data_IF_420120586856
#
_entry.id   IF_420120586856
#
_cell.length_a   1.000
_cell.length_b   1.000
_cell.length_c   1.000
_cell.angle_alpha   90.00
_cell.angle_beta   90.00
_cell.angle_gamma   90.00
#
_symmetry.space_group_name_H-M   'P 1'
#
loop_
_entity.id
_entity.type
_entity.pdbx_description
1 polymer ?
#
# COMPACT_ATOMS: atom_id res chain seq x y z
N UNK A 1 -12.09 -2.31 -11.48
CA UNK A 1 -13.09 -1.84 -10.28
C UNK A 1 -14.10 -2.68 -9.55
N UNK A 2 -14.41 -3.56 -9.87
CA UNK A 2 -15.20 -4.75 -8.91
C UNK A 2 -13.97 -5.58 -7.71
N UNK A 3 -13.20 -5.56 -8.01
CA UNK A 3 -12.37 -6.16 -7.03
C UNK A 3 -11.68 -4.83 -5.63
N UNK A 4 -11.89 -3.73 -6.11
CA UNK A 4 -11.42 -2.86 -4.89
C UNK A 4 -12.94 -2.22 -3.93
N UNK A 5 -14.22 -2.41 -4.73
CA UNK A 5 -15.00 -2.56 -4.04
C UNK A 5 -15.39 -4.12 -3.31
N UNK A 6 -15.13 -5.13 -3.93
CA UNK A 6 -15.35 -5.86 -3.12
C UNK A 6 -14.45 -6.11 -1.50
N UNK A 7 -13.13 -5.68 -1.67
CA UNK A 7 -12.41 -5.28 -0.71
C UNK A 7 -12.77 -4.30 0.34
N UNK A 8 -13.34 -3.53 -0.10
CA UNK A 8 -13.73 -2.25 0.32
C UNK A 8 -12.30 -1.05 0.38
N UNK A 9 -11.72 -1.31 -0.93
CA UNK A 9 -10.82 -0.59 -0.66
C UNK A 9 -11.08 1.02 -1.14
N UNK A 10 -10.73 2.21 -0.66
CA UNK A 10 -10.97 4.00 -1.58
C UNK A 10 -10.14 3.52 -2.98
N UNK A 11 -10.49 4.05 -4.23
CA UNK A 11 -9.64 4.25 -4.82
C UNK A 11 -8.67 5.26 -4.52
N UNK A 12 -9.13 6.27 -3.89
CA UNK A 12 -8.30 7.71 -3.56
C UNK A 12 -7.42 7.48 -2.75
N UNK A 13 -7.46 6.27 -1.99
CA UNK A 13 -5.97 5.93 -1.56
C UNK A 13 -4.89 5.66 -2.51
N UNK A 14 -5.34 4.71 -4.03
CA UNK A 14 -4.48 4.58 -4.64
C UNK A 14 -4.01 5.60 -5.37
N UNK A 15 -5.61 6.77 -5.87
CA UNK A 15 -4.93 7.99 -6.64
C UNK A 15 -3.74 9.25 -5.74
N UNK A 16 -4.34 9.15 -4.52
CA UNK A 16 -3.06 10.22 -3.87
C UNK A 16 -1.75 9.93 -4.00
N UNK A 17 -1.40 8.49 -3.85
CA UNK A 17 0.02 8.27 -4.09
C UNK A 17 0.51 8.41 -5.64
N UNK A 18 -0.74 8.72 -6.55
CA UNK A 18 0.23 8.73 -8.06
C UNK A 18 -0.37 9.85 -8.57
N UNK A 19 -0.57 10.66 -7.96
CA UNK A 19 -0.56 12.41 -7.72
C UNK A 19 0.63 12.63 -8.43
N UNK A 20 0.74 13.64 -9.17
CA UNK A 20 2.18 13.72 -10.12
C UNK A 20 2.69 12.58 -11.20
N UNK A 21 2.23 11.82 -11.58
CA UNK A 21 2.54 10.44 -12.13
C UNK A 21 2.47 10.66 -13.94
N UNK A 22 1.73 12.01 -14.47
CA UNK A 22 1.68 12.33 -15.89
C UNK A 22 1.38 11.32 -16.90
N UNK A 23 2.22 11.37 -17.72
CA UNK A 23 2.65 9.89 -18.60
C UNK A 23 2.61 8.78 -18.27
N UNK A 24 3.17 8.66 -17.20
CA UNK A 24 3.00 7.28 -16.22
C UNK A 24 1.84 6.75 -15.63
N UNK A 25 0.88 7.70 -15.12
CA UNK A 25 0.36 7.39 -14.63
C UNK A 25 -0.03 6.08 -14.27
N UNK A 26 -0.84 5.23 -16.03
CA UNK A 26 -1.71 3.93 -16.04
C UNK A 26 -0.69 3.00 -15.78
N UNK A 27 0.73 2.84 -15.82
CA UNK A 27 1.60 2.03 -15.49
C UNK A 27 1.92 1.75 -13.48
N UNK A 28 2.05 2.96 -13.45
CA UNK A 28 1.78 2.69 -12.25
C UNK A 28 0.71 2.62 -11.42
N UNK A 29 -0.38 3.00 -11.59
CA UNK A 29 -1.55 2.11 -11.60
C UNK A 29 -1.49 1.19 -11.35
N UNK A 30 -1.13 0.23 -12.47
CA UNK A 30 -1.24 -1.02 -12.87
C UNK A 30 0.22 -2.03 -12.05
N UNK A 31 1.04 -1.18 -11.56
CA UNK A 31 2.22 -1.79 -10.59
C UNK A 31 1.60 -1.47 -9.50
N UNK A 32 1.13 -0.61 -8.78
CA UNK A 32 0.80 -0.37 -7.59
C UNK A 32 -0.75 -1.75 -7.00
N UNK A 33 -1.60 -1.81 -8.50
CA UNK A 33 -2.19 -2.56 -8.10
C UNK A 33 -1.95 -3.67 -8.27
N UNK A 34 -1.18 -4.62 -8.87
CA UNK A 34 -0.67 -5.59 -8.99
C UNK A 34 0.15 -6.09 -7.40
N UNK A 35 0.78 -5.03 -7.14
CA UNK A 35 1.17 -5.21 -5.50
C UNK A 35 -0.21 -5.53 -4.71
N UNK A 36 -0.58 -4.91 -4.84
CA UNK A 36 -2.21 -5.53 -3.68
C UNK A 36 -2.92 -6.56 -4.06
N UNK A 37 -3.08 -6.78 -5.24
CA UNK A 37 -3.96 -8.34 -5.28
C UNK A 37 -2.77 -9.15 -7.15
N UNK A 38 -3.41 -9.79 -6.89
CA UNK A 38 -2.77 -11.17 -7.78
C UNK A 38 -3.49 -10.81 -9.07
N UNK A 39 -3.12 -12.09 -10.14
CA UNK A 39 -3.87 -11.76 -11.33
C UNK A 39 -5.28 -11.71 -11.55
N UNK A 40 -5.39 -12.93 -10.09
CA UNK A 40 -6.98 -13.83 -9.91
C UNK A 40 -7.91 -12.84 -9.09
N UNK A 41 -7.11 -11.47 -8.87
CA UNK A 41 -7.43 -10.73 -8.09
C UNK A 41 -7.84 -10.85 -6.21
N UNK A 42 -6.83 -11.75 -5.84
CA UNK A 42 -7.02 -12.67 -4.43
C UNK A 42 -5.48 -11.33 -3.97
N UNK A 43 -6.09 -11.10 -2.48
CA UNK A 43 -5.10 -10.08 -1.71
C UNK A 43 -3.56 -10.92 -1.75
N UNK A 44 -2.87 -9.90 -2.22
CA UNK A 44 -1.04 -10.59 -2.32
C UNK A 44 -1.05 -10.36 -0.92
N UNK A 45 0.06 -10.95 -0.23
CA UNK A 45 1.11 -10.68 0.81
C UNK A 45 0.99 -9.66 1.86
N UNK A 46 1.16 -8.09 0.56
CA UNK A 46 1.44 -7.23 1.05
C UNK A 46 -0.09 -6.60 1.71
N UNK A 47 -1.34 -6.56 1.23
CA UNK A 47 -2.22 -5.90 1.32
C UNK A 47 -3.02 -7.35 2.86
N UNK A 48 -2.44 -8.39 2.66
CA UNK A 48 -3.00 -8.99 3.79
C UNK A 48 -2.14 -9.12 5.16
N UNK A 49 -0.96 -8.44 4.98
CA UNK A 49 -0.14 -8.08 6.00
C UNK A 49 -0.67 -6.87 6.81
N UNK A 50 -0.86 -5.81 6.26
CA UNK A 50 -1.76 -4.37 6.48
C UNK A 50 -2.70 -5.03 7.18
N UNK A 51 -4.04 -6.10 6.90
CA UNK A 51 -4.99 -6.01 7.68
C UNK A 51 -4.81 -7.01 8.61
N UNK A 52 -3.87 -7.89 8.73
CA UNK A 52 -3.74 -8.94 9.82
C UNK A 52 -3.55 -7.46 10.70
N UNK A 53 -2.64 -6.63 10.55
CA UNK A 53 -2.16 -5.49 12.15
C UNK A 53 -3.20 -4.21 12.31
N UNK A 54 -4.12 -4.38 11.32
CA UNK A 54 -5.46 -3.58 11.54
C UNK A 54 -4.51 -2.13 11.09
N UNK A 55 -4.05 -1.87 9.68
CA UNK A 55 -3.20 -0.86 9.74
C UNK A 55 -4.25 -0.40 8.01
N UNK A 56 -5.03 0.31 7.60
CA UNK A 56 -5.66 0.87 6.77
C UNK A 56 -4.78 1.41 5.54
N UNK A 57 -5.59 0.85 4.44
CA UNK A 57 -4.33 1.73 3.61
C UNK A 57 -4.25 3.09 3.09
N UNK A 58 -5.42 3.80 4.18
CA UNK A 58 -5.56 5.23 3.55
C UNK A 58 -4.15 5.49 4.76
N UNK A 59 -3.84 5.04 5.89
CA UNK A 59 -2.61 5.41 6.18
C UNK A 59 -1.52 5.50 5.33
N UNK A 60 -1.15 4.50 4.61
CA UNK A 60 -0.08 4.32 3.46
C UNK A 60 0.25 5.33 2.59
N UNK A 61 -1.24 5.28 1.98
CA UNK A 61 -1.59 6.46 1.00
C UNK A 61 -1.02 7.83 1.41
N UNK A 62 -1.31 8.19 3.12
CA UNK A 62 -1.21 9.08 3.68
C UNK A 62 0.30 9.61 3.85
N UNK A 63 0.73 8.10 3.73
CA UNK A 63 2.22 8.94 3.73
C UNK A 63 3.31 8.72 2.45
N UNK A 64 2.71 8.28 1.46
CA UNK A 64 3.51 8.36 0.07
C UNK A 64 2.66 8.94 -0.35
N UNK A 65 1.72 9.78 0.10
CA UNK A 65 1.01 10.77 -1.16
C UNK A 65 2.19 11.49 -1.94
N UNK A 66 1.82 11.86 -2.80
CA UNK A 66 2.56 12.41 -4.46
C UNK A 66 4.35 11.83 -4.50
N UNK A 67 4.08 10.61 -3.79
CA UNK A 67 5.42 9.36 -4.53
C UNK A 67 5.35 9.38 -5.83
N UNK A 68 3.90 9.69 -6.61
CA UNK A 68 3.78 10.09 -8.37
C UNK A 68 4.05 8.65 -8.44
N UNK A 69 5.24 8.71 -10.11
CA UNK A 69 5.15 7.55 -10.55
C UNK A 69 5.95 6.28 -9.95
N UNK A 70 6.48 6.72 -8.66
CA UNK A 70 7.77 5.87 -8.05
C UNK A 70 6.73 5.19 -7.02
N UNK A 71 4.99 5.49 -6.39
CA UNK A 71 4.49 5.29 -5.73
C UNK A 71 4.49 3.35 -5.41
N UNK A 72 4.51 2.94 -6.83
CA UNK A 72 4.47 0.97 -6.01
C UNK A 72 6.55 0.78 -5.88
N UNK A 73 6.96 1.18 -6.10
CA UNK A 73 8.46 1.23 -5.46
C UNK A 73 8.06 1.70 -4.10
N UNK A 74 7.95 2.73 -3.55
CA UNK A 74 7.71 3.46 -1.89
C UNK A 74 6.87 2.40 -1.54
N UNK A 75 5.31 2.06 -1.60
CA UNK A 75 4.76 1.08 -1.37
C UNK A 75 5.22 -0.08 -0.77
N UNK A 76 6.32 -1.14 -1.58
CA UNK A 76 6.95 -2.17 -1.75
C UNK A 76 8.03 -2.01 -0.67
N UNK A 77 8.72 -0.81 -0.57
CA UNK A 77 9.61 -0.80 0.13
C UNK A 77 9.36 0.05 1.85
N UNK A 78 8.34 0.82 1.84
CA UNK A 78 7.75 0.64 3.18
C UNK A 78 6.94 -0.25 3.83
N UNK A 79 6.57 -1.72 3.42
CA UNK A 79 5.99 -2.05 3.54
C UNK A 79 6.92 -3.38 3.85
N UNK A 80 8.03 -3.53 3.29
CA UNK A 80 9.38 -4.45 3.79
C UNK A 80 9.75 -3.65 5.24
N UNK A 81 9.84 -2.76 4.64
CA UNK A 81 10.61 -1.51 5.91
C UNK A 81 9.61 -2.05 7.75
N UNK A 82 8.41 -2.04 7.35
CA UNK A 82 6.90 -2.29 8.22
C UNK A 82 7.18 -3.80 8.81
N UNK A 83 7.51 -4.61 7.84
CA UNK A 83 7.32 -6.39 7.68
C UNK A 83 8.49 -7.29 7.50
N UNK A 84 8.68 -8.31 7.90
CA UNK A 84 9.81 -9.25 7.70
C UNK A 84 9.48 -9.85 6.89
N UNK A 85 10.40 -10.94 5.47
CA UNK A 85 9.25 -11.66 4.36
C UNK A 85 8.39 -13.01 5.31
N UNK A 86 8.46 -13.14 6.70
CA UNK A 86 7.55 -14.05 7.17
C UNK A 86 6.20 -13.03 7.56
N UNK A 87 5.97 -11.99 7.06
CA UNK A 87 4.32 -10.96 7.48
C UNK A 87 4.74 -10.33 8.82
N UNK A 88 5.95 -10.53 9.99
CA UNK A 88 6.36 -9.99 11.14
C UNK A 88 6.62 -8.74 10.86
N UNK A 89 5.78 -8.12 12.21
CA UNK A 89 6.55 -6.65 12.16
C UNK A 89 7.74 -6.50 12.67
N UNK A 90 8.60 -5.58 11.88
CA UNK A 90 9.81 -5.23 12.16
C UNK A 90 10.04 -4.38 13.43
N UNK A 91 11.26 -3.67 14.06
CA UNK A 91 11.45 -2.76 15.10
C UNK A 91 11.21 -1.37 14.81
N UNK A 92 10.82 -0.77 13.43
CA UNK A 92 9.99 0.30 12.72
C UNK A 92 8.63 0.01 13.36
N UNK A 93 7.84 -0.65 12.31
CA UNK A 93 6.54 -0.23 13.02
C UNK A 93 5.90 -0.49 14.58
N UNK A 94 6.98 -1.59 15.31
CA UNK A 94 6.70 -1.58 16.82
C UNK A 94 6.91 0.21 17.44
N UNK A 95 8.05 0.26 17.05
CA UNK A 95 8.21 1.68 17.75
C UNK A 95 7.32 3.04 17.29
N UNK A 96 6.80 3.27 15.90
CA UNK A 96 5.92 4.08 15.45
C UNK A 96 4.78 3.47 16.08
N UNK A 97 4.07 2.03 16.71
CA UNK A 97 2.78 1.52 17.03
C UNK A 97 2.74 2.22 18.76
N UNK A 98 4.36 2.13 19.56
CA UNK A 98 4.87 2.52 20.96
C UNK A 98 4.17 4.10 21.02
N UNK A 99 4.56 4.88 20.19
CA UNK A 99 4.55 6.18 20.01
C UNK A 99 3.54 6.56 19.90
N UNK A 100 2.33 6.12 19.75
CA UNK A 100 1.27 6.61 19.34
C UNK A 100 1.04 7.78 18.27
N UNK A 101 1.71 7.22 17.45
CA UNK A 101 2.02 8.27 15.95
C UNK A 101 0.79 7.41 15.02
N UNK A 102 -0.58 7.89 15.37
CA UNK A 102 -1.50 7.82 14.57
C UNK A 102 -1.44 8.21 13.10
#
# INVERSE_FOLDING_TARGET
YEILKEHEINIASLTSMLNGSAHNAATAFTNLFNLLFDEQGHKTRYLLALEKKGINLANVSSILNGAAAKAPQAFKELLNLWFNENGKQTRYLKTLKKENIK
#
